data_IF_043196401797
#
_entry.id   IF_043196401797
#
_cell.length_a   1.000
_cell.length_b   1.000
_cell.length_c   1.000
_cell.angle_alpha   90.00
_cell.angle_beta   90.00
_cell.angle_gamma   90.00
#
_symmetry.space_group_name_H-M   'P 1'
#
loop_
_entity.id
_entity.type
_entity.pdbx_description
1 polymer ?
#
# COMPACT_ATOMS: atom_id res chain seq x y z
N UNK A 1 -46.68 -14.47 -41.42
CA UNK A 1 -46.83 -14.04 -39.65
C UNK A 1 -46.08 -15.34 -39.22
N UNK A 2 -44.77 -15.00 -38.77
CA UNK A 2 -43.80 -15.72 -37.91
C UNK A 2 -43.69 -15.11 -36.74
N UNK A 3 -44.51 -16.27 -35.88
CA UNK A 3 -44.39 -16.37 -33.96
C UNK A 3 -42.61 -15.58 -33.31
N UNK A 4 -42.94 -14.87 -32.43
CA UNK A 4 -41.96 -14.18 -31.93
C UNK A 4 -41.97 -15.57 -30.89
N UNK A 5 -40.97 -15.88 -30.78
CA UNK A 5 -40.23 -17.01 -29.50
C UNK A 5 -39.87 -16.24 -28.68
N UNK A 6 -40.20 -16.12 -27.28
CA UNK A 6 -39.57 -15.70 -26.10
C UNK A 6 -38.05 -16.41 -26.20
N UNK A 7 -36.81 -15.38 -25.36
CA UNK A 7 -35.25 -16.16 -25.30
C UNK A 7 -35.80 -16.96 -24.05
N UNK A 8 -35.28 -17.69 -24.08
CA UNK A 8 -35.42 -18.35 -22.51
C UNK A 8 -34.25 -17.97 -21.75
N UNK A 9 -34.28 -16.88 -20.63
CA UNK A 9 -33.74 -16.99 -19.67
C UNK A 9 -32.21 -16.87 -19.75
N UNK A 10 -31.58 -15.82 -19.56
CA UNK A 10 -30.16 -15.71 -19.73
C UNK A 10 -30.47 -15.81 -18.31
N UNK A 11 -29.62 -16.90 -17.64
CA UNK A 11 -29.17 -17.21 -15.98
C UNK A 11 -28.23 -16.71 -15.96
N UNK A 12 -27.89 -15.23 -15.52
CA UNK A 12 -27.02 -14.90 -14.74
C UNK A 12 -26.19 -15.86 -13.61
N UNK A 13 -25.56 -16.80 -14.34
CA UNK A 13 -24.58 -16.97 -13.36
C UNK A 13 -23.84 -15.84 -13.17
N UNK A 14 -23.63 -15.38 -11.32
CA UNK A 14 -23.40 -14.20 -11.03
C UNK A 14 -21.94 -15.36 -10.56
N UNK A 15 -21.06 -14.33 -11.48
CA UNK A 15 -20.03 -14.85 -11.28
C UNK A 15 -19.34 -14.59 -9.99
N UNK A 16 -19.17 -15.79 -8.87
CA UNK A 16 -18.64 -15.73 -7.67
C UNK A 16 -17.42 -14.60 -7.74
N UNK A 17 -17.18 -13.73 -7.17
CA UNK A 17 -16.19 -12.89 -7.37
C UNK A 17 -14.81 -13.63 -6.27
N UNK A 18 -13.55 -14.09 -7.90
CA UNK A 18 -12.97 -15.25 -6.92
C UNK A 18 -11.98 -14.24 -6.86
N UNK A 19 -11.48 -14.25 -5.55
CA UNK A 19 -10.50 -13.24 -4.96
C UNK A 19 -9.37 -14.05 -5.78
N UNK A 20 -8.01 -12.97 -6.21
CA UNK A 20 -7.26 -13.32 -7.31
C UNK A 20 -6.57 -14.09 -6.14
N UNK A 21 -5.06 -14.84 -6.68
CA UNK A 21 -4.00 -15.14 -5.59
C UNK A 21 -3.03 -13.42 -5.60
N UNK A 22 -3.29 -13.15 -5.93
CA UNK A 22 -2.48 -11.82 -6.14
C UNK A 22 -2.79 -11.08 -4.95
N UNK A 23 -4.28 -10.85 -4.54
CA UNK A 23 -5.26 -10.62 -3.31
C UNK A 23 -4.79 -11.21 -2.28
N UNK A 24 -4.56 -12.21 -2.46
CA UNK A 24 -3.62 -13.00 -1.32
C UNK A 24 -2.16 -12.81 -0.48
N UNK A 25 -2.09 -12.65 -1.95
CA UNK A 25 -0.51 -12.52 -1.49
C UNK A 25 -0.41 -11.14 -0.93
N UNK A 26 -1.30 -10.18 -0.90
CA UNK A 26 -1.26 -8.74 -0.72
C UNK A 26 -2.08 -8.53 0.82
N UNK A 27 -2.92 -9.83 0.61
CA UNK A 27 -3.47 -10.01 2.27
C UNK A 27 -2.82 -10.54 3.32
N UNK A 28 -1.65 -11.88 2.60
CA UNK A 28 -0.82 -12.12 3.68
C UNK A 28 0.91 -11.60 4.08
N UNK A 29 0.76 -10.27 3.28
CA UNK A 29 1.61 -9.19 3.30
C UNK A 29 1.30 -8.61 4.07
N UNK A 30 0.44 -7.75 4.58
CA UNK A 30 -0.47 -6.97 5.80
C UNK A 30 -0.63 -7.76 6.51
N UNK A 31 -1.16 -9.08 6.87
CA UNK A 31 -0.59 -9.74 7.80
C UNK A 31 0.54 -9.68 8.81
N UNK A 32 1.72 -10.22 7.86
CA UNK A 32 2.92 -10.24 8.14
C UNK A 32 3.36 -8.77 8.66
N UNK A 33 3.16 -7.99 8.31
CA UNK A 33 4.19 -6.37 8.41
C UNK A 33 3.03 -6.12 9.71
N UNK A 34 1.52 -6.23 10.37
CA UNK A 34 0.74 -6.07 11.00
C UNK A 34 1.62 -7.29 12.98
N UNK A 35 1.89 -8.32 12.39
CA UNK A 35 2.35 -9.36 13.37
C UNK A 35 3.72 -8.95 14.00
N UNK A 36 4.66 -8.23 12.39
CA UNK A 36 6.07 -7.91 12.93
C UNK A 36 6.13 -6.16 13.75
N UNK A 37 5.11 -5.50 13.10
CA UNK A 37 5.07 -4.05 13.76
C UNK A 37 4.05 -4.01 15.41
N UNK A 38 3.45 -5.06 14.99
CA UNK A 38 2.56 -5.17 16.55
C UNK A 38 3.82 -5.76 17.70
N UNK A 39 4.53 -6.79 17.23
CA UNK A 39 5.25 -7.37 18.13
C UNK A 39 6.75 -6.23 18.35
N UNK A 40 6.86 -5.40 17.79
CA UNK A 40 7.96 -4.16 17.70
C UNK A 40 7.25 -3.25 18.32
N UNK A 41 6.10 -2.85 18.54
CA UNK A 41 5.50 -1.82 19.02
C UNK A 41 5.47 -2.34 20.83
N UNK A 42 5.28 -3.78 21.23
CA UNK A 42 5.28 -4.30 22.31
C UNK A 42 5.97 -4.30 23.01
N UNK A 43 7.13 -4.83 22.27
CA UNK A 43 8.52 -5.10 22.85
C UNK A 43 9.03 -3.72 22.94
N UNK A 44 9.09 -2.37 22.69
CA UNK A 44 9.45 -1.13 22.81
C UNK A 44 10.94 -1.28 22.99
N UNK A 45 11.64 -2.04 21.71
CA UNK A 45 12.75 -2.25 21.30
C UNK A 45 13.42 -0.98 20.43
N UNK A 46 14.90 -0.09 20.70
CA UNK A 46 15.19 0.65 19.44
C UNK A 46 15.30 -0.43 18.31
N UNK A 47 14.73 0.50 17.57
CA UNK A 47 15.46 -0.28 15.94
C UNK A 47 14.52 -1.49 15.75
N UNK A 48 13.48 -2.02 16.56
CA UNK A 48 12.74 -3.13 15.67
C UNK A 48 11.77 -2.82 14.52
N UNK A 49 10.80 -0.98 14.77
CA UNK A 49 9.85 -1.34 13.90
C UNK A 49 10.43 -0.57 12.60
N UNK A 50 9.50 -0.33 11.77
CA UNK A 50 9.53 0.09 10.41
C UNK A 50 9.79 1.66 10.25
N UNK A 51 9.10 1.99 10.96
CA UNK A 51 9.09 3.57 10.53
C UNK A 51 10.48 3.84 11.50
N UNK A 52 11.15 3.54 12.44
CA UNK A 52 12.79 3.54 12.56
C UNK A 52 13.42 3.50 11.70
N UNK A 53 13.43 2.22 10.95
CA UNK A 53 14.17 2.42 9.42
C UNK A 53 13.73 3.18 8.38
N UNK A 54 12.76 3.34 8.31
CA UNK A 54 12.01 4.51 7.02
C UNK A 54 12.71 5.84 7.60
N UNK A 55 13.03 6.23 8.98
CA UNK A 55 13.47 7.68 9.53
C UNK A 55 14.96 7.46 9.55
N UNK A 56 15.38 6.33 9.63
CA UNK A 56 17.01 6.38 9.06
C UNK A 56 17.16 6.56 7.64
N UNK A 57 16.16 5.54 6.82
CA UNK A 57 16.88 5.74 5.45
C UNK A 57 16.23 7.05 4.94
N UNK A 58 15.41 7.90 5.55
CA UNK A 58 15.39 9.45 4.88
C UNK A 58 15.89 10.49 5.42
N UNK A 59 16.39 10.05 6.58
CA UNK A 59 17.37 10.55 7.71
C UNK A 59 16.30 11.99 8.22
N UNK A 60 15.11 11.30 9.13
CA UNK A 60 14.19 12.21 9.69
C UNK A 60 14.23 12.00 11.45
N UNK A 61 15.32 11.11 11.85
CA UNK A 61 15.44 10.91 13.14
C UNK A 61 15.71 11.99 13.40
N UNK A 62 15.71 12.40 15.31
CA UNK A 62 16.12 14.09 15.59
C UNK A 62 17.77 13.64 16.00
N UNK A 63 18.21 12.36 15.93
CA UNK A 63 19.85 11.97 16.04
C UNK A 63 20.26 12.91 14.28
N UNK A 64 20.07 12.57 13.30
CA UNK A 64 20.63 13.00 11.84
C UNK A 64 20.02 14.72 11.60
N UNK A 65 20.47 15.91 12.56
CA UNK A 65 19.93 17.23 12.94
C UNK A 65 21.19 17.57 11.94
N UNK A 66 22.28 17.28 11.53
CA UNK A 66 23.25 17.88 10.68
C UNK A 66 22.62 18.52 9.25
N UNK A 67 22.27 19.55 9.01
CA UNK A 67 21.63 19.59 7.63
C UNK A 67 22.51 20.13 6.56
N UNK A 68 22.78 18.54 5.90
CA UNK A 68 23.59 18.45 4.61
C UNK A 68 22.75 18.43 3.33
N UNK A 69 22.93 18.97 1.98
CA UNK A 69 22.71 18.80 0.74
C UNK A 69 22.11 17.34 0.44
N UNK A 70 22.99 16.02 1.34
CA UNK A 70 22.22 15.39 1.03
C UNK A 70 20.91 14.65 2.13
N UNK A 71 20.93 15.05 3.13
CA UNK A 71 19.84 14.57 3.60
C UNK A 71 18.92 15.61 3.44
N UNK A 72 18.48 16.75 3.03
CA UNK A 72 17.74 17.49 2.07
C UNK A 72 17.11 16.70 0.91
N UNK A 73 18.12 16.17 -0.33
CA UNK A 73 17.43 14.75 -1.31
C UNK A 73 16.61 14.22 -0.89
N UNK A 74 16.99 13.01 0.43
CA UNK A 74 16.53 11.87 1.10
C UNK A 74 15.43 12.23 1.09
N UNK A 75 15.09 13.43 2.04
CA UNK A 75 13.07 14.34 2.38
C UNK A 75 12.55 14.55 1.22
N UNK A 76 13.50 15.56 0.93
CA UNK A 76 12.33 15.75 -0.95
C UNK A 76 11.88 14.56 -1.42
N UNK A 77 12.96 13.63 -1.88
CA UNK A 77 12.33 12.47 -2.25
C UNK A 77 11.36 11.63 -1.92
N UNK A 78 11.60 11.66 -0.54
CA UNK A 78 10.45 10.98 0.32
C UNK A 78 9.12 11.82 -0.02
N UNK A 79 9.16 13.37 0.49
CA UNK A 79 7.84 13.92 0.13
C UNK A 79 7.60 13.86 -1.44
N UNK A 80 8.20 14.26 -2.66
CA UNK A 80 7.54 13.92 -3.61
C UNK A 80 7.40 12.42 -3.66
N UNK A 81 7.60 11.32 -3.64
CA UNK A 81 6.86 10.21 -3.83
C UNK A 81 6.06 9.75 -2.60
N UNK A 82 5.22 10.56 -1.56
CA UNK A 82 4.30 10.00 -0.71
C UNK A 82 4.15 11.44 -1.45
N UNK A 83 3.64 12.38 -2.12
CA UNK A 83 2.91 13.31 -2.75
C UNK A 83 1.87 12.88 -4.08
N UNK A 84 3.28 12.21 -4.55
CA UNK A 84 2.84 11.63 -6.03
C UNK A 84 1.96 10.24 -5.40
N UNK A 85 2.27 9.10 -5.06
CA UNK A 85 1.35 8.14 -4.20
C UNK A 85 0.76 8.76 -3.97
N UNK A 86 0.02 9.42 -3.04
CA UNK A 86 -1.29 9.78 -2.67
C UNK A 86 -1.99 10.54 -3.97
N UNK A 87 -1.48 11.53 -4.96
CA UNK A 87 -2.25 11.68 -5.76
C UNK A 87 -2.53 10.72 -7.01
N UNK A 88 -1.68 9.51 -7.24
CA UNK A 88 -1.89 8.51 -7.72
C UNK A 88 -3.04 7.71 -7.42
N UNK A 89 -3.21 7.45 -6.14
CA UNK A 89 -4.56 6.48 -5.69
C UNK A 89 -5.75 7.46 -5.52
N UNK A 90 -5.55 8.29 -5.40
CA UNK A 90 -6.56 9.72 -5.63
C UNK A 90 -7.58 9.33 -6.67
N UNK A 91 -6.60 9.76 -7.60
CA UNK A 91 -6.82 9.73 -9.11
C UNK A 91 -6.84 8.77 -10.21
N UNK A 92 -6.81 7.22 -9.40
CA UNK A 92 -6.48 5.92 -9.53
C UNK A 92 -5.75 6.38 -11.46
N UNK A 93 -4.50 6.56 -11.20
CA UNK A 93 -3.38 6.80 -11.88
C UNK A 93 -3.85 7.35 -13.48
N UNK A 94 -4.33 7.92 -13.41
CA UNK A 94 -5.25 9.24 -14.63
C UNK A 94 -4.05 10.19 -14.83
N UNK A 95 -3.06 10.62 -13.73
CA UNK A 95 -1.85 11.78 -13.83
C UNK A 95 -0.65 11.01 -13.38
#
# INVERSE_FOLDING_TARGET
>A
MWHHLPRPLLRLSARRPSVSGWTWAWIAWLAAFVAIEGKALTNKTKGDTLSEHVWKWFATSKLDNKPTGWVRLRRFGLLAFMAWLSVHFLTGGVF
#
